data_IF_756276447551
#
_entry.id   IF_756276447551
#
_cell.length_a   1.000
_cell.length_b   1.000
_cell.length_c   1.000
_cell.angle_alpha   90.00
_cell.angle_beta   90.00
_cell.angle_gamma   90.00
#
_symmetry.space_group_name_H-M   'P 1'
#
loop_
_entity.id
_entity.type
_entity.pdbx_description
1 polymer ?
#
# COMPACT_ATOMS: atom_id res chain seq x y z
N UNK A 1 5.34 -3.19 28.40
CA UNK A 1 5.43 -2.25 28.03
C UNK A 1 6.06 -2.83 26.15
N UNK A 2 4.94 -2.65 25.38
CA UNK A 2 5.09 -3.27 24.47
C UNK A 2 5.91 -2.12 23.31
N UNK A 3 7.18 -2.04 23.23
CA UNK A 3 7.78 -2.08 22.25
C UNK A 3 7.34 -2.29 20.89
N UNK A 4 6.21 -1.60 20.41
CA UNK A 4 5.89 -1.42 18.98
C UNK A 4 7.46 -1.11 18.47
N UNK A 5 8.47 -1.33 17.96
CA UNK A 5 9.80 -1.23 17.12
C UNK A 5 9.73 -0.07 16.05
N UNK A 6 10.20 1.02 16.48
CA UNK A 6 10.86 2.39 16.09
C UNK A 6 11.62 2.26 14.73
N UNK A 7 10.78 1.17 13.38
CA UNK A 7 11.01 1.06 12.45
C UNK A 7 9.78 1.17 11.25
N UNK A 8 8.71 2.13 12.18
CA UNK A 8 7.94 2.70 11.60
C UNK A 8 8.95 3.81 10.95
N UNK A 9 9.40 3.49 9.56
CA UNK A 9 10.04 4.55 8.82
C UNK A 9 9.18 6.25 9.16
N UNK A 10 10.06 6.91 8.78
CA UNK A 10 9.61 8.75 8.85
C UNK A 10 8.34 8.99 7.94
N UNK A 11 7.33 8.06 7.94
CA UNK A 11 6.32 8.03 6.77
C UNK A 11 5.56 9.24 7.22
N UNK A 12 4.84 9.67 6.10
CA UNK A 12 3.89 11.00 6.05
C UNK A 12 2.41 10.10 6.56
N UNK A 13 1.50 10.54 7.65
CA UNK A 13 0.14 10.21 7.96
C UNK A 13 -0.25 9.91 6.39
N UNK A 14 -0.38 9.80 5.47
CA UNK A 14 -0.60 9.64 4.11
C UNK A 14 0.03 8.15 3.75
N UNK A 15 1.31 8.24 4.01
CA UNK A 15 1.84 7.39 3.76
C UNK A 15 1.56 6.14 4.60
N UNK A 16 1.80 5.93 5.88
CA UNK A 16 1.55 5.29 6.54
C UNK A 16 -0.57 4.83 6.26
N UNK A 17 -1.17 5.62 6.20
CA UNK A 17 -2.65 4.88 6.12
C UNK A 17 -2.59 4.46 4.81
N UNK A 18 -1.55 4.52 3.41
CA UNK A 18 -1.76 3.93 2.31
C UNK A 18 -0.86 2.37 2.62
N UNK A 19 0.41 2.37 3.40
CA UNK A 19 1.10 1.27 3.67
C UNK A 19 -0.38 0.13 4.43
N UNK A 20 -0.88 0.90 5.37
CA UNK A 20 -2.03 -0.16 5.83
C UNK A 20 -2.94 -0.23 5.12
N UNK A 21 -3.07 -0.23 4.63
CA UNK A 21 -4.58 0.16 3.74
C UNK A 21 -4.00 -1.54 2.82
N UNK A 22 -2.79 -1.31 2.11
CA UNK A 22 -2.24 -2.40 0.99
C UNK A 22 -1.88 -3.50 2.15
N UNK A 23 -1.15 -3.59 3.41
CA UNK A 23 -1.31 -3.97 4.16
C UNK A 23 -2.33 -5.26 4.73
N UNK A 24 -3.42 -4.46 4.18
CA UNK A 24 -5.25 -5.30 5.06
C UNK A 24 -5.28 -5.81 3.98
N UNK A 25 -5.52 -5.04 2.40
CA UNK A 25 -6.28 -5.63 1.39
C UNK A 25 -5.54 -6.93 1.00
N UNK A 26 -4.24 -7.05 1.21
CA UNK A 26 -3.39 -8.03 0.65
C UNK A 26 -3.80 -9.18 1.50
N UNK A 27 -3.47 -9.28 3.48
CA UNK A 27 -4.20 -10.40 4.06
C UNK A 27 -5.36 -10.39 4.06
N UNK A 28 -6.22 -9.73 3.32
CA UNK A 28 -7.81 -10.04 3.30
C UNK A 28 -7.94 -11.36 2.09
N UNK A 29 -9.38 -11.12 2.28
CA UNK A 29 -9.84 -12.85 1.18
C UNK A 29 -9.76 -12.36 -0.29
N UNK A 30 -10.15 -11.03 -0.72
CA UNK A 30 -9.66 -10.63 -2.09
C UNK A 30 -8.42 -10.49 -2.34
N UNK A 31 -7.73 -10.41 -1.54
CA UNK A 31 -5.97 -10.10 -2.23
C UNK A 31 -5.59 -8.98 -2.06
N UNK A 32 -4.82 -8.69 -2.88
CA UNK A 32 -3.88 -6.62 -3.17
C UNK A 32 -4.94 -6.58 -3.92
N UNK A 33 -5.24 -5.14 -4.12
CA UNK A 33 -6.12 -4.02 -4.93
C UNK A 33 -5.21 -3.42 -5.64
N UNK A 34 -5.78 -2.31 -6.46
CA UNK A 34 -5.62 -0.96 -7.42
C UNK A 34 -5.79 -0.32 -6.67
N UNK A 35 -5.26 0.83 -7.10
CA UNK A 35 -5.36 2.49 -6.58
C UNK A 35 -6.83 3.06 -5.74
N UNK A 36 -7.67 2.56 -6.74
CA UNK A 36 -9.39 2.88 -6.11
C UNK A 36 -9.36 2.00 -4.50
N UNK A 37 -9.03 1.18 -4.66
CA UNK A 37 -9.26 0.21 -3.72
C UNK A 37 -8.21 0.63 -2.29
N UNK A 38 -7.20 0.41 -2.67
CA UNK A 38 -6.47 0.94 -1.80
C UNK A 38 -6.47 2.67 -1.03
N UNK A 39 -7.18 3.56 -2.14
CA UNK A 39 -7.73 4.68 -1.97
C UNK A 39 -8.84 4.69 -1.24
N UNK A 40 -9.99 3.78 -1.20
CA UNK A 40 -11.21 3.55 -0.40
C UNK A 40 -10.58 2.95 0.69
N UNK A 41 -9.59 2.01 0.76
CA UNK A 41 -9.59 1.49 2.58
C UNK A 41 -8.47 2.49 3.10
N UNK A 42 -7.70 3.44 2.68
CA UNK A 42 -6.89 4.29 3.39
C UNK A 42 -7.79 5.51 3.70
N UNK A 43 -8.93 5.59 3.15
CA UNK A 43 -9.80 6.85 3.49
C UNK A 43 -9.37 8.17 2.71
N UNK A 44 -8.39 8.18 1.91
CA UNK A 44 -7.86 9.18 0.74
C UNK A 44 -8.78 9.50 -0.40
N UNK A 45 -8.29 10.20 -1.17
CA UNK A 45 -8.80 10.15 -2.40
C UNK A 45 -7.62 9.83 -3.17
N UNK A 46 -7.69 9.92 -4.54
CA UNK A 46 -6.90 8.98 -5.34
C UNK A 46 -5.73 9.50 -5.71
N UNK A 47 -5.24 10.99 -5.95
CA UNK A 47 -4.48 11.92 -6.18
C UNK A 47 -3.40 11.45 -4.68
N UNK A 48 -3.97 12.02 -3.80
CA UNK A 48 -2.79 11.76 -2.16
C UNK A 48 -2.95 9.97 -2.35
N UNK A 49 -3.69 9.24 -2.42
CA UNK A 49 -3.12 8.08 -2.34
C UNK A 49 -2.00 7.80 -3.61
N UNK A 50 -2.39 8.09 -4.84
CA UNK A 50 -1.14 7.68 -5.80
C UNK A 50 -0.03 8.44 -5.38
N UNK A 51 0.31 9.49 -4.78
CA UNK A 51 1.52 10.22 -4.23
C UNK A 51 2.17 9.89 -3.28
N UNK A 52 1.45 9.07 -2.22
CA UNK A 52 1.78 8.10 -1.36
C UNK A 52 2.36 6.89 -1.97
N UNK A 53 1.82 6.17 -2.77
CA UNK A 53 1.74 4.91 -3.42
C UNK A 53 3.09 4.62 -4.50
N UNK A 54 3.29 6.37 -5.02
CA UNK A 54 4.54 6.59 -5.55
C UNK A 54 5.72 6.28 -4.90
N UNK A 55 5.79 7.16 -3.78
CA UNK A 55 6.68 7.49 -2.31
C UNK A 55 6.93 5.92 -1.76
N UNK A 56 5.94 5.20 -1.64
CA UNK A 56 5.94 3.46 -1.18
C UNK A 56 6.66 3.11 -2.15
N UNK A 57 6.65 2.62 -3.30
CA UNK A 57 7.28 1.58 -4.62
C UNK A 57 8.70 2.45 -4.65
N UNK A 58 8.52 3.57 -5.11
CA UNK A 58 9.96 3.93 -5.19
C UNK A 58 10.76 4.44 -4.31
N UNK A 59 10.97 5.58 -3.73
CA UNK A 59 12.64 5.60 -2.47
C UNK A 59 12.68 5.18 -1.71
N UNK A 60 11.03 4.23 -0.68
CA UNK A 60 10.90 3.77 0.46
C UNK A 60 11.32 2.25 -0.03
N UNK A 61 10.58 1.84 -0.97
CA UNK A 61 10.65 0.39 -1.29
C UNK A 61 9.77 -0.43 -0.56
N UNK A 62 8.86 0.25 0.09
CA UNK A 62 8.11 -0.78 1.12
C UNK A 62 6.38 -1.41 0.54
N UNK A 63 6.55 -0.83 -0.78
CA UNK A 63 5.31 -1.58 -1.60
C UNK A 63 5.58 -1.83 -2.85
N UNK A 64 5.63 -3.44 -3.63
CA UNK A 64 5.84 -3.87 -4.79
C UNK A 64 4.30 -3.24 -5.73
N UNK A 65 4.68 -2.95 -6.92
CA UNK A 65 3.34 -2.50 -7.81
C UNK A 65 3.78 -5.00 -8.85
N UNK A 66 2.57 -4.96 -8.91
CA UNK A 66 2.64 -6.06 -9.40
C UNK A 66 1.18 -6.11 -10.89
N UNK A 67 1.71 -6.42 -11.85
CA UNK A 67 0.65 -6.28 -12.68
C UNK A 67 0.83 -7.89 -12.85
N UNK A 68 -0.53 -7.38 -12.56
CA UNK A 68 -2.14 -8.51 -12.25
C UNK A 68 -2.42 -9.29 -13.82
N UNK A 69 -1.96 -9.83 -14.81
CA UNK A 69 -2.77 -10.31 -15.73
C UNK A 69 -4.12 -10.65 -15.50
N UNK A 70 -4.48 -11.25 -14.22
CA UNK A 70 -5.76 -11.85 -14.13
C UNK A 70 -6.78 -11.12 -13.50
N UNK A 71 -6.07 -9.46 -12.76
CA UNK A 71 -7.20 -8.86 -11.87
C UNK A 71 -8.12 -8.38 -12.82
N UNK A 72 -9.48 -8.26 -11.63
CA UNK A 72 -10.95 -7.65 -12.61
C UNK A 72 -10.84 -6.26 -12.95
N UNK A 73 -9.88 -5.74 -12.43
CA UNK A 73 -9.62 -4.25 -12.68
C UNK A 73 -8.75 -4.03 -13.71
N UNK A 74 -8.39 -3.49 -14.77
CA UNK A 74 -7.43 -2.68 -15.41
C UNK A 74 -6.54 -2.10 -14.74
N UNK A 75 -5.33 -2.53 -14.12
CA UNK A 75 -4.25 -1.50 -13.54
C UNK A 75 -2.89 -2.72 -12.69
N UNK A 76 -2.62 -1.36 -12.04
CA UNK A 76 -1.43 -2.44 -11.32
C UNK A 76 -2.03 -2.52 -10.15
N UNK A 77 -1.52 -3.70 -9.63
CA UNK A 77 -1.88 -4.00 -7.57
C UNK A 77 -1.19 -3.60 -6.97
N UNK A 78 -1.02 -3.31 -5.49
CA UNK A 78 -0.02 -3.11 -4.60
C UNK A 78 -0.25 -4.19 -3.67
N UNK A 79 1.58 -4.87 -3.35
CA UNK A 79 1.18 -5.49 -2.15
C UNK A 79 2.30 -4.96 -1.22
N UNK A 80 3.06 -5.35 -0.42
CA UNK A 80 3.90 -5.07 0.63
C UNK A 80 5.03 -5.76 0.53
N UNK A 81 6.29 -4.90 0.42
CA UNK A 81 7.06 -6.23 0.36
C UNK A 81 7.74 -6.26 1.29
N UNK A 82 7.66 -7.77 1.62
CA UNK A 82 8.79 -8.53 2.79
C UNK A 82 10.04 -8.45 2.80
N UNK A 83 10.82 -7.52 3.62
CA UNK A 83 12.26 -7.60 3.80
C UNK A 83 12.46 -8.87 4.25
N UNK A 84 13.15 -9.59 3.03
CA UNK A 84 14.11 -10.71 3.73
C UNK A 84 15.36 -10.77 3.96
#
# INVERSE_FOLDING_TARGET
>A
MSEISHDETNLSSDQAAVFRAVSRLESGAEGPGGLGRVAAEAGLDEARTRAALEALTGPLGLVAVVENADATEPGPVYRVQTLR
#
